data_IF_848952370729
#
_entry.id   IF_848952370729
#
_cell.length_a   1.000
_cell.length_b   1.000
_cell.length_c   1.000
_cell.angle_alpha   90.00
_cell.angle_beta   90.00
_cell.angle_gamma   90.00
#
_symmetry.space_group_name_H-M   'P 1'
#
loop_
_entity.id
_entity.type
_entity.pdbx_description
1 polymer ?
#
# COMPACT_ATOMS: atom_id res chain seq x y z
N UNK A 1 13.07 19.04 -6.59
CA UNK A 1 13.24 18.04 -5.92
C UNK A 1 11.73 17.04 -5.76
N UNK A 2 11.49 16.03 -6.86
CA UNK A 2 10.16 15.92 -7.57
C UNK A 2 10.17 14.52 -5.74
N UNK A 3 9.33 14.43 -5.49
CA UNK A 3 9.28 13.39 -4.56
C UNK A 3 8.71 12.10 -5.38
N UNK A 4 9.57 11.31 -6.32
CA UNK A 4 8.91 10.67 -6.93
C UNK A 4 9.31 9.50 -6.33
N UNK A 5 7.97 8.63 -6.39
CA UNK A 5 7.77 7.54 -5.58
C UNK A 5 8.67 6.15 -6.43
N UNK A 6 9.36 5.50 -6.10
CA UNK A 6 9.87 4.61 -6.73
C UNK A 6 9.47 3.42 -7.59
N UNK A 7 10.08 3.36 -8.63
CA UNK A 7 9.16 2.04 -9.78
C UNK A 7 8.50 1.14 -8.93
N UNK A 8 9.65 0.45 -7.76
CA UNK A 8 9.35 -0.93 -7.53
C UNK A 8 8.21 -0.78 -6.46
N UNK A 9 7.48 -0.11 -6.30
CA UNK A 9 6.15 -0.17 -5.78
C UNK A 9 5.22 0.11 -6.45
N UNK A 10 5.24 0.89 -7.49
CA UNK A 10 4.08 0.40 -8.54
C UNK A 10 4.12 -0.88 -9.17
N UNK A 11 5.41 -1.92 -8.98
CA UNK A 11 5.21 -3.17 -9.55
C UNK A 11 4.69 -3.54 -8.28
N UNK A 12 4.60 -3.44 -7.16
CA UNK A 12 3.80 -4.17 -5.99
C UNK A 12 1.95 -3.57 -5.99
N UNK A 13 1.92 -2.31 -6.91
CA UNK A 13 0.36 -2.34 -7.03
C UNK A 13 -0.24 -2.66 -7.63
N UNK A 14 0.96 -3.20 -8.80
CA UNK A 14 0.06 -3.74 -10.08
C UNK A 14 -0.25 -5.34 -9.75
N UNK A 15 0.81 -5.75 -9.09
CA UNK A 15 0.50 -7.07 -8.51
C UNK A 15 -0.99 -6.91 -7.64
N UNK A 16 -0.88 -6.23 -6.28
CA UNK A 16 -1.82 -5.71 -5.39
C UNK A 16 -3.23 -6.23 -6.60
N UNK A 17 -3.43 -5.23 -7.81
CA UNK A 17 -4.24 -4.93 -8.62
C UNK A 17 -4.86 -6.18 -9.46
N UNK A 18 -3.86 -7.17 -9.70
CA UNK A 18 -4.12 -8.43 -10.31
C UNK A 18 -5.08 -9.52 -8.95
N UNK A 19 -4.35 -8.77 -7.76
CA UNK A 19 -4.70 -10.14 -7.11
C UNK A 19 -6.20 -9.30 -6.32
N UNK A 20 -6.51 -8.18 -6.08
CA UNK A 20 -7.16 -7.23 -5.17
C UNK A 20 -9.07 -7.54 -6.08
N UNK A 21 -9.98 -8.08 -5.47
CA UNK A 21 -11.20 -8.28 -5.72
C UNK A 21 -11.63 -7.23 -6.14
N UNK A 22 -11.27 -5.75 -5.86
CA UNK A 22 -11.62 -4.69 -6.94
C UNK A 22 -10.31 -3.94 -7.85
N UNK A 23 -10.94 -3.49 -8.45
CA UNK A 23 -9.86 -2.94 -9.73
C UNK A 23 -9.91 -1.51 -9.26
N UNK A 24 -8.34 -1.62 -9.50
CA UNK A 24 -7.30 -0.09 -9.01
C UNK A 24 -7.35 0.48 -10.37
N UNK A 25 -7.78 1.63 -10.10
CA UNK A 25 -7.71 2.62 -11.19
C UNK A 25 -6.51 3.44 -11.90
N UNK A 26 -6.45 4.06 -12.70
CA UNK A 26 -4.70 4.89 -12.61
C UNK A 26 -4.27 5.76 -11.55
N UNK A 27 -5.65 6.89 -11.63
CA UNK A 27 -5.71 7.46 -10.18
C UNK A 27 -5.71 7.12 -8.98
N UNK A 28 -6.16 5.84 -8.65
CA UNK A 28 -5.94 5.55 -7.27
C UNK A 28 -4.44 4.47 -7.27
N UNK A 29 -3.70 4.28 -8.46
CA UNK A 29 -2.45 3.18 -8.50
C UNK A 29 -0.98 4.39 -7.66
N UNK A 30 -1.77 5.43 -8.14
CA UNK A 30 -0.37 6.55 -7.58
C UNK A 30 -0.19 6.47 -5.93
N UNK A 31 -1.87 6.96 -5.67
CA UNK A 31 -2.18 6.59 -4.14
C UNK A 31 -1.49 5.44 -3.28
N UNK A 32 -1.57 4.66 -4.12
CA UNK A 32 -1.65 2.82 -3.50
C UNK A 32 -0.12 3.07 -3.51
N UNK A 33 0.33 3.54 -4.60
CA UNK A 33 2.01 3.20 -4.49
C UNK A 33 2.40 4.13 -3.14
N UNK A 34 2.20 5.22 -3.41
CA UNK A 34 2.93 6.16 -1.85
C UNK A 34 2.46 5.19 -0.43
N UNK A 35 1.01 4.52 -0.53
CA UNK A 35 0.55 4.21 0.79
C UNK A 35 1.72 2.86 0.97
N UNK A 36 1.85 1.95 0.27
CA UNK A 36 2.74 0.70 -0.29
C UNK A 36 3.82 1.22 0.58
N UNK A 37 4.47 1.88 -0.01
CA UNK A 37 6.22 2.87 0.11
C UNK A 37 5.69 3.21 1.85
N UNK A 38 5.30 3.60 2.25
CA UNK A 38 4.89 4.18 3.51
C UNK A 38 4.80 3.02 4.67
N UNK A 39 3.85 1.77 4.37
CA UNK A 39 3.54 0.60 5.07
C UNK A 39 5.07 -0.09 4.91
N UNK A 40 5.75 -0.71 3.95
CA UNK A 40 6.59 -1.31 3.49
C UNK A 40 7.80 -0.61 3.86
N UNK A 41 8.29 0.72 4.14
CA UNK A 41 9.33 0.97 4.84
C UNK A 41 9.09 1.21 6.45
N UNK A 42 7.64 1.11 6.82
CA UNK A 42 7.22 0.60 7.94
C UNK A 42 8.25 -1.16 8.50
N UNK A 43 7.90 -1.66 8.05
CA UNK A 43 7.98 -3.15 8.05
C UNK A 43 9.21 -3.63 7.95
N UNK A 44 10.19 -2.69 6.77
CA UNK A 44 11.06 -3.15 6.55
C UNK A 44 12.15 -2.78 8.32
N UNK A 45 11.74 -1.34 8.80
CA UNK A 45 12.04 -1.12 9.85
C UNK A 45 11.76 -1.92 11.74
N UNK A 46 11.33 -3.11 11.26
CA UNK A 46 10.56 -3.77 11.87
C UNK A 46 9.61 -3.09 13.10
N UNK A 47 8.95 -2.06 12.62
CA UNK A 47 7.54 -1.11 13.42
C UNK A 47 6.45 -1.86 13.25
N UNK A 48 5.86 -2.23 13.99
CA UNK A 48 4.43 -2.85 14.20
C UNK A 48 3.92 -1.50 14.28
N UNK A 49 2.71 -1.95 12.69
CA UNK A 49 2.15 -1.18 11.91
C UNK A 49 0.66 -1.54 13.04
N UNK A 50 -0.17 -0.38 14.16
CA UNK A 50 -1.48 -0.79 13.96
C UNK A 50 -2.53 -0.41 12.86
N UNK A 51 -3.75 -0.53 13.24
CA UNK A 51 -4.81 -0.37 12.13
C UNK A 51 -5.00 0.95 12.25
N UNK A 52 -5.06 1.96 13.49
CA UNK A 52 -4.53 3.12 13.56
C UNK A 52 -4.20 3.93 12.59
N UNK A 53 -2.58 3.57 12.85
CA UNK A 53 -1.49 3.85 11.91
C UNK A 53 -1.63 4.02 10.46
N UNK A 54 -2.64 2.55 9.94
CA UNK A 54 -3.14 2.68 8.87
C UNK A 54 -4.27 3.07 7.99
N UNK A 55 -5.01 3.30 8.71
CA UNK A 55 -5.93 4.57 8.33
C UNK A 55 -5.38 5.75 8.29
N UNK A 56 -4.71 5.61 9.28
CA UNK A 56 -3.93 7.79 8.77
C UNK A 56 -2.87 7.46 7.65
N UNK A 57 -2.23 7.14 7.65
CA UNK A 57 -1.73 6.51 5.77
C UNK A 57 -2.36 6.59 5.27
N UNK A 58 -3.35 5.72 4.77
CA UNK A 58 -4.52 5.43 3.86
C UNK A 58 -5.32 6.82 4.04
N UNK A 59 -5.49 7.76 4.79
CA UNK A 59 -6.56 9.13 4.88
C UNK A 59 -5.40 9.94 4.22
N UNK A 60 -3.90 9.82 4.70
CA UNK A 60 -2.99 10.91 4.24
C UNK A 60 -2.59 10.44 2.44
N UNK A 61 -2.56 9.35 2.20
CA UNK A 61 -2.89 9.21 0.75
C UNK A 61 -4.29 9.13 -0.13
N UNK A 62 -4.79 9.51 0.49
CA UNK A 62 -6.80 9.19 -0.33
C UNK A 62 -6.97 7.94 -0.31
N UNK A 63 -6.71 6.78 0.30
CA UNK A 63 -6.92 5.56 0.00
C UNK A 63 -8.21 5.36 1.05
N UNK A 64 -9.41 4.94 0.63
CA UNK A 64 -10.36 4.10 1.14
C UNK A 64 -10.15 3.05 2.08
N UNK A 65 -10.19 3.43 3.40
CA UNK A 65 -10.53 2.88 4.39
C UNK A 65 -10.64 1.49 4.21
N UNK A 66 -11.80 0.55 3.52
CA UNK A 66 -12.46 -0.59 2.55
C UNK A 66 -11.28 -1.54 1.97
N UNK A 67 -9.77 -0.95 1.43
CA UNK A 67 -8.50 -1.64 1.07
C UNK A 67 -7.42 -1.84 1.88
N UNK A 68 -7.68 -1.13 3.50
CA UNK A 68 -7.17 -1.39 4.28
C UNK A 68 -6.83 -2.67 4.96
N UNK A 69 -7.66 -3.89 4.81
CA UNK A 69 -7.75 -4.72 5.43
C UNK A 69 -7.30 -6.13 3.85
N UNK A 70 -8.11 -5.37 2.94
CA UNK A 70 -7.28 -6.04 1.43
C UNK A 70 -5.57 -6.11 1.37
N UNK A 71 -5.02 -4.91 1.16
CA UNK A 71 -3.48 -4.31 1.01
C UNK A 71 -3.16 -5.30 2.67
N UNK A 72 -3.50 -5.38 3.44
CA UNK A 72 -2.95 -5.89 4.70
C UNK A 72 -2.63 -7.42 4.84
N UNK A 73 -3.85 -8.17 4.30
CA UNK A 73 -4.08 -9.55 3.94
C UNK A 73 -2.49 -9.96 2.78
N UNK A 74 -2.72 -9.34 1.74
CA UNK A 74 -1.73 -8.86 0.60
C UNK A 74 -0.01 -8.88 0.94
N UNK A 75 -0.25 -7.94 2.14
CA UNK A 75 1.11 -7.77 2.67
C UNK A 75 1.64 -8.76 3.16
N UNK A 76 0.78 -9.73 4.25
CA UNK A 76 1.17 -10.36 4.74
C UNK A 76 1.16 -11.79 4.11
N UNK A 77 0.81 -11.68 2.80
CA UNK A 77 1.14 -12.98 2.12
C UNK A 77 2.57 -12.86 1.50
N UNK A 78 2.81 -11.48 0.98
CA UNK A 78 3.61 -11.05 0.10
C UNK A 78 5.21 -11.47 0.83
N UNK A 79 4.90 -10.76 2.27
CA UNK A 79 6.15 -10.82 2.89
C UNK A 79 6.46 -12.54 3.01
N UNK A 80 5.67 -13.47 3.02
CA UNK A 80 6.38 -14.83 3.57
C UNK A 80 6.55 -15.54 1.83
N UNK A 81 6.14 -15.15 1.13
CA UNK A 81 6.45 -16.08 0.00
C UNK A 81 8.19 -15.94 -0.50
#
# INVERSE_FOLDING_TARGET
MTNEIPLKFYDIVDEYATESAKPVSESERDSLAAYFQALITRLMANEEIGEDAQKELAAEAGIAESRIDDIAEFLNQWGNE
#
